data_IF_465386155769
#
_entry.id   IF_465386155769
#
_cell.length_a   1.000
_cell.length_b   1.000
_cell.length_c   1.000
_cell.angle_alpha   90.00
_cell.angle_beta   90.00
_cell.angle_gamma   90.00
#
_symmetry.space_group_name_H-M   'P 1'
#
loop_
_entity.id
_entity.type
_entity.pdbx_description
1 polymer ?
#
# COMPACT_ATOMS: atom_id res chain seq x y z
N UNK A 1 -17.68 7.84 29.61
CA UNK A 1 -15.89 8.16 29.11
C UNK A 1 -15.76 7.18 28.44
N UNK A 2 -14.75 7.90 26.78
CA UNK A 2 -14.58 6.63 25.93
C UNK A 2 -12.29 7.12 26.60
N UNK A 3 -12.76 5.75 26.68
CA UNK A 3 -10.64 5.68 26.83
C UNK A 3 -10.27 4.72 25.48
N UNK A 4 -9.19 5.87 24.71
CA UNK A 4 -8.61 5.60 23.29
C UNK A 4 -7.97 3.71 24.25
N UNK A 5 -8.20 2.78 23.15
CA UNK A 5 -7.55 2.03 23.21
C UNK A 5 -5.64 1.93 22.14
N UNK A 6 -5.30 2.34 22.85
CA UNK A 6 -3.91 2.11 21.86
C UNK A 6 -3.61 0.65 21.68
N UNK A 7 -3.80 -0.25 20.75
CA UNK A 7 -3.41 -0.77 20.85
C UNK A 7 -1.78 -1.80 20.50
N UNK A 8 -0.81 -0.74 20.18
CA UNK A 8 0.21 -0.68 20.17
C UNK A 8 1.03 0.50 20.58
N UNK A 9 1.62 0.64 21.29
CA UNK A 9 3.13 1.77 21.63
C UNK A 9 3.69 2.30 20.29
N UNK A 10 3.79 1.54 19.05
CA UNK A 10 4.36 2.17 17.88
C UNK A 10 3.85 3.38 17.57
N UNK A 11 4.49 4.39 17.18
CA UNK A 11 4.46 5.67 16.91
C UNK A 11 3.24 5.87 15.52
N UNK A 12 2.49 6.98 16.46
CA UNK A 12 1.58 6.53 14.85
C UNK A 12 1.57 7.39 13.43
N UNK A 13 1.62 6.97 12.42
CA UNK A 13 2.29 6.86 11.01
C UNK A 13 2.02 8.34 10.89
N UNK A 14 1.01 9.23 11.32
CA UNK A 14 0.85 10.66 11.12
C UNK A 14 1.66 11.54 11.27
N UNK A 15 2.07 11.11 12.76
CA UNK A 15 3.17 11.88 13.53
C UNK A 15 4.87 11.85 12.82
N UNK A 16 4.80 10.17 12.79
CA UNK A 16 6.74 9.67 12.52
C UNK A 16 6.09 9.00 10.93
N UNK A 17 6.66 9.40 9.76
CA UNK A 17 6.77 8.88 8.35
C UNK A 17 7.57 8.48 8.30
N UNK A 18 6.90 7.05 7.59
CA UNK A 18 7.67 5.46 7.56
C UNK A 18 9.44 6.17 7.01
N UNK A 19 10.50 5.40 7.38
CA UNK A 19 11.47 5.98 6.39
C UNK A 19 11.40 5.26 5.00
N UNK A 20 12.43 6.19 3.90
CA UNK A 20 12.44 6.02 2.96
C UNK A 20 13.26 4.36 2.74
N UNK A 21 12.59 4.00 1.97
CA UNK A 21 12.58 2.30 1.08
C UNK A 21 12.92 2.84 -0.38
N UNK A 22 13.48 2.00 -1.03
CA UNK A 22 13.77 1.90 -2.22
C UNK A 22 12.70 1.28 -2.92
N UNK A 23 12.68 1.83 -4.73
CA UNK A 23 11.16 1.37 -5.75
C UNK A 23 11.59 -0.15 -5.50
N UNK A 24 12.74 -0.59 -5.81
CA UNK A 24 12.78 -2.05 -6.27
C UNK A 24 12.65 -2.64 -5.09
N UNK A 25 12.81 -2.05 -3.95
CA UNK A 25 12.45 -3.65 -3.03
C UNK A 25 11.27 -3.16 -2.31
N UNK A 26 10.78 -2.07 -2.68
CA UNK A 26 9.09 -2.26 -2.47
C UNK A 26 8.46 -2.83 -3.61
N UNK A 27 8.57 -2.86 -4.87
CA UNK A 27 7.94 -3.37 -6.01
C UNK A 27 8.40 -4.80 -5.66
N UNK A 28 9.23 -5.31 -4.90
CA UNK A 28 9.30 -6.57 -5.02
C UNK A 28 8.49 -7.31 -3.68
N UNK A 29 8.56 -6.43 -2.54
CA UNK A 29 7.71 -6.76 -1.43
C UNK A 29 6.15 -6.60 -1.98
N UNK A 30 5.44 -5.33 -2.64
CA UNK A 30 3.95 -5.30 -2.72
C UNK A 30 3.66 -5.56 -4.13
N UNK A 31 4.59 -5.71 -5.24
CA UNK A 31 4.32 -6.02 -6.32
C UNK A 31 4.25 -4.74 -6.99
N UNK A 32 3.19 -4.57 -8.23
CA UNK A 32 2.99 -3.56 -9.23
C UNK A 32 1.36 -3.00 -8.63
N UNK A 33 1.61 -1.67 -8.86
CA UNK A 33 0.67 -0.21 -8.19
C UNK A 33 -0.67 -1.07 -9.48
N UNK A 34 -1.60 -1.58 -8.68
CA UNK A 34 -3.07 -1.94 -9.22
C UNK A 34 -3.50 -0.74 -9.91
N UNK A 35 -4.50 -0.40 -10.53
CA UNK A 35 -5.53 0.65 -11.02
C UNK A 35 -6.68 0.35 -10.38
N UNK A 36 -7.00 1.84 -9.75
CA UNK A 36 -7.98 2.14 -8.62
C UNK A 36 -9.45 1.93 -9.79
N UNK A 37 -9.66 1.69 -10.66
CA UNK A 37 -10.82 1.40 -11.33
C UNK A 37 -10.66 -0.15 -11.22
N UNK A 38 -11.62 -1.28 -11.51
CA UNK A 38 -11.59 -2.87 -12.10
C UNK A 38 -11.39 -2.41 -13.25
N UNK A 39 -10.56 -3.33 -14.08
CA UNK A 39 -10.30 -2.94 -15.36
C UNK A 39 -11.56 -4.54 -16.10
N UNK A 40 -11.58 -4.05 -17.29
CA UNK A 40 -12.36 -4.96 -17.89
C UNK A 40 -11.50 -6.38 -18.49
N UNK A 41 -12.12 -7.23 -18.67
CA UNK A 41 -11.76 -8.82 -19.26
C UNK A 41 -10.74 -8.24 -20.79
N UNK A 42 -11.04 -7.59 -21.36
CA UNK A 42 -10.19 -7.04 -22.41
C UNK A 42 -8.67 -6.15 -22.13
N UNK A 43 -9.45 -4.92 -21.10
CA UNK A 43 -8.05 -4.27 -20.68
C UNK A 43 -6.75 -5.46 -20.09
N UNK A 44 -7.37 -6.55 -19.31
CA UNK A 44 -6.52 -7.64 -18.30
C UNK A 44 -5.70 -8.12 -19.65
N UNK A 45 -6.93 -8.83 -20.74
CA UNK A 45 -6.01 -9.44 -22.11
C UNK A 45 -5.16 -8.58 -22.49
N UNK A 46 -5.26 -7.30 -23.07
CA UNK A 46 -4.31 -6.68 -23.57
C UNK A 46 -3.21 -6.01 -22.84
N UNK A 47 -3.06 -5.98 -21.53
CA UNK A 47 -2.01 -5.49 -20.64
C UNK A 47 -1.05 -6.67 -20.17
N UNK A 48 -1.38 -8.03 -20.83
CA UNK A 48 -0.51 -8.83 -20.65
C UNK A 48 0.27 -9.53 -22.13
N UNK A 49 0.17 -8.47 -22.87
CA UNK A 49 0.45 -9.02 -24.37
C UNK A 49 1.64 -8.01 -24.75
#
# INVERSE_FOLDING_TARGET
MYTPSYRTSSPDRWTLPRPYSDASQRFMKFGAVQPMHEPTLWQKLFRAS
#
